data_IF_365411228656
#
_entry.id   IF_365411228656
#
_cell.length_a   1.000
_cell.length_b   1.000
_cell.length_c   1.000
_cell.angle_alpha   90.00
_cell.angle_beta   90.00
_cell.angle_gamma   90.00
#
_symmetry.space_group_name_H-M   'P 1'
#
loop_
_entity.id
_entity.type
_entity.pdbx_description
1 polymer ?
#
# COMPACT_ATOMS: atom_id res chain seq x y z
N UNK A 1 -13.51 -15.64 -16.23
CA UNK A 1 -14.95 -15.47 -16.60
C UNK A 1 -14.94 -15.93 -17.84
N UNK A 2 -16.40 -15.99 -18.40
CA UNK A 2 -16.81 -16.34 -19.36
C UNK A 2 -17.49 -15.65 -20.24
N UNK A 3 -17.81 -14.68 -20.81
CA UNK A 3 -18.60 -13.54 -21.44
C UNK A 3 -18.76 -13.96 -23.09
N UNK A 4 -19.96 -14.29 -23.00
CA UNK A 4 -20.51 -14.07 -24.48
C UNK A 4 -20.16 -12.40 -24.58
N UNK A 5 -19.85 -12.54 -26.35
CA UNK A 5 -19.70 -11.11 -27.17
C UNK A 5 -21.22 -10.45 -27.68
N UNK A 6 -21.33 -9.50 -26.28
CA UNK A 6 -22.35 -8.46 -26.02
C UNK A 6 -22.92 -8.27 -24.88
N UNK A 7 -22.49 -9.19 -23.81
CA UNK A 7 -22.47 -8.50 -22.29
C UNK A 7 -21.68 -7.76 -21.85
N UNK A 8 -22.85 -7.10 -21.34
CA UNK A 8 -22.00 -5.93 -20.39
C UNK A 8 -21.12 -7.00 -19.16
N UNK A 9 -20.11 -6.05 -18.67
CA UNK A 9 -19.50 -6.25 -17.65
C UNK A 9 -19.58 -5.31 -16.35
N UNK A 10 -20.03 -5.50 -15.51
CA UNK A 10 -20.38 -4.77 -14.02
C UNK A 10 -18.94 -4.80 -13.45
N UNK A 11 -19.11 -3.73 -13.40
CA UNK A 11 -17.42 -3.63 -11.85
C UNK A 11 -17.94 -2.63 -10.79
N UNK A 12 -18.23 -2.98 -9.50
CA UNK A 12 -18.30 -2.67 -8.26
C UNK A 12 -17.71 -2.18 -7.48
N UNK A 13 -16.60 -3.23 -7.30
CA UNK A 13 -15.42 -2.75 -5.93
C UNK A 13 -13.95 -1.51 -6.32
N UNK A 14 -14.32 -1.14 -7.66
CA UNK A 14 -13.53 0.18 -8.27
C UNK A 14 -13.82 1.38 -8.40
N UNK A 15 -13.28 2.39 -7.55
CA UNK A 15 -13.92 3.98 -8.32
C UNK A 15 -13.70 4.15 -9.46
N UNK A 16 -14.69 4.93 -9.91
CA UNK A 16 -14.49 4.87 -11.58
C UNK A 16 -13.14 5.50 -12.21
N UNK A 17 -13.08 6.65 -11.53
CA UNK A 17 -11.80 7.92 -11.70
C UNK A 17 -10.59 6.57 -11.54
N UNK A 18 -9.90 5.75 -10.68
CA UNK A 18 -9.06 4.67 -10.48
C UNK A 18 -9.65 3.80 -11.81
N UNK A 19 -10.49 3.52 -12.06
CA UNK A 19 -10.88 2.05 -13.44
C UNK A 19 -10.48 2.64 -14.70
N UNK A 20 -10.68 4.26 -14.68
CA UNK A 20 -10.53 5.24 -15.91
C UNK A 20 -9.05 5.03 -16.05
N UNK A 21 -8.48 5.07 -14.99
CA UNK A 21 -6.73 5.30 -14.85
C UNK A 21 -5.68 4.31 -15.47
N UNK A 22 -6.78 3.22 -14.93
CA UNK A 22 -5.93 1.70 -15.33
C UNK A 22 -6.37 1.50 -16.61
N UNK A 23 -7.74 2.08 -17.20
CA UNK A 23 -7.63 1.72 -18.77
C UNK A 23 -6.77 2.29 -19.21
N UNK A 24 -6.77 3.83 -18.96
CA UNK A 24 -5.40 4.64 -19.46
C UNK A 24 -4.26 4.02 -19.76
N UNK A 25 -3.64 3.39 -18.50
CA UNK A 25 -2.64 2.86 -18.92
C UNK A 25 -2.56 1.46 -19.87
N UNK A 26 -3.98 0.91 -19.58
CA UNK A 26 -3.67 -0.57 -20.57
C UNK A 26 -3.29 -0.34 -21.86
N UNK A 27 -4.39 1.07 -22.27
CA UNK A 27 -4.50 1.50 -23.95
C UNK A 27 -3.20 2.52 -24.05
N UNK A 28 -2.38 2.80 -23.71
CA UNK A 28 -2.21 4.48 -23.65
C UNK A 28 -0.43 4.10 -23.24
N UNK A 29 -0.34 3.10 -22.10
CA UNK A 29 0.93 2.79 -21.47
C UNK A 29 1.84 3.68 -21.25
N UNK A 30 0.58 4.77 -20.37
CA UNK A 30 1.14 6.18 -19.06
C UNK A 30 0.11 5.92 -18.11
N UNK A 31 0.68 6.63 -17.51
CA UNK A 31 -0.76 7.15 -16.29
C UNK A 31 -0.72 8.39 -16.88
N UNK A 32 -1.84 9.02 -16.61
CA UNK A 32 -2.32 10.79 -16.42
C UNK A 32 -1.25 11.31 -15.42
N UNK A 33 -1.15 12.08 -16.56
CA UNK A 33 -0.08 13.38 -15.87
C UNK A 33 -0.96 14.18 -14.52
N UNK A 34 -0.04 14.10 -13.52
CA UNK A 34 -1.06 14.94 -12.25
C UNK A 34 -0.75 16.33 -12.73
N UNK A 35 -1.78 17.42 -12.39
CA UNK A 35 -2.30 18.70 -13.06
C UNK A 35 -1.23 19.44 -12.32
N UNK A 36 -0.71 19.22 -11.12
CA UNK A 36 0.28 20.07 -10.53
C UNK A 36 1.77 19.98 -10.28
N UNK A 37 2.58 21.08 -9.78
CA UNK A 37 3.91 20.84 -9.55
C UNK A 37 4.23 20.11 -8.23
N UNK A 38 4.71 18.90 -8.55
CA UNK A 38 5.43 17.56 -7.63
C UNK A 38 4.04 16.90 -7.01
N UNK A 39 4.16 16.01 -6.31
CA UNK A 39 3.22 14.60 -5.89
C UNK A 39 2.59 15.45 -4.81
N UNK A 40 0.94 15.55 -4.92
CA UNK A 40 0.64 16.04 -4.11
C UNK A 40 -0.41 14.71 -3.06
N UNK A 41 -0.81 14.78 -2.23
CA UNK A 41 -1.72 13.76 -1.15
C UNK A 41 -2.95 13.18 -1.78
N UNK A 42 -3.40 13.93 -3.08
CA UNK A 42 -4.60 13.11 -4.14
C UNK A 42 -3.66 12.10 -4.82
N UNK A 43 -2.65 12.54 -5.31
CA UNK A 43 -2.03 11.32 -6.25
C UNK A 43 -1.42 10.80 -5.45
N UNK A 44 -1.12 10.28 -4.17
CA UNK A 44 -0.50 9.40 -3.84
C UNK A 44 -1.87 8.29 -3.18
N UNK A 45 -3.36 9.19 -2.74
CA UNK A 45 -4.34 8.11 -2.42
C UNK A 45 -4.70 7.19 -3.91
N UNK A 46 -4.74 7.91 -4.96
CA UNK A 46 -4.97 7.93 -6.54
C UNK A 46 -3.68 6.51 -6.68
N UNK A 47 -2.39 6.50 -6.30
CA UNK A 47 -1.40 5.43 -6.55
C UNK A 47 -1.74 4.19 -5.76
N UNK A 48 -2.46 4.76 -4.72
CA UNK A 48 -2.61 3.26 -3.80
C UNK A 48 -4.36 2.78 -4.24
N UNK A 49 -4.99 3.16 -4.38
CA UNK A 49 -6.44 2.88 -4.98
C UNK A 49 -6.21 1.77 -6.45
N UNK A 50 -4.95 2.73 -7.32
CA UNK A 50 -4.95 1.93 -8.68
C UNK A 50 -3.52 1.13 -8.43
N UNK A 51 -2.79 0.91 -7.12
CA UNK A 51 -2.09 -0.50 -6.62
C UNK A 51 -2.79 -1.32 -6.61
N UNK A 52 -4.02 -1.58 -5.91
CA UNK A 52 -5.08 -2.25 -5.83
C UNK A 52 -5.40 -2.69 -6.85
N UNK A 53 -6.12 -1.98 -7.94
CA UNK A 53 -6.73 -2.29 -9.17
C UNK A 53 -5.53 -3.08 -9.82
N UNK A 54 -4.18 -2.80 -9.81
CA UNK A 54 -3.52 -3.54 -10.93
C UNK A 54 -3.09 -4.65 -9.98
N UNK A 55 -3.02 -4.82 -8.99
CA UNK A 55 -2.57 -6.27 -8.70
C UNK A 55 -4.23 -7.01 -8.67
N UNK A 56 -5.45 -6.86 -8.57
CA UNK A 56 -6.78 -7.45 -8.69
C UNK A 56 -6.76 -8.00 -10.64
N UNK A 57 -5.89 -7.17 -11.26
CA UNK A 57 -6.11 -7.30 -12.80
C UNK A 57 -5.04 -7.77 -13.27
N UNK A 58 -3.70 -8.23 -12.28
CA UNK A 58 -2.89 -9.20 -12.59
C UNK A 58 -1.59 -8.07 -13.97
N UNK A 59 -1.83 -6.53 -13.53
CA UNK A 59 -1.07 -5.58 -14.61
C UNK A 59 0.21 -5.12 -13.72
N UNK A 60 0.96 -6.23 -13.66
CA UNK A 60 2.51 -5.88 -13.01
C UNK A 60 3.32 -5.21 -13.11
N UNK A 61 3.52 -4.75 -14.30
CA UNK A 61 4.34 -3.50 -14.77
C UNK A 61 3.49 -2.13 -13.96
N UNK A 62 2.35 -1.67 -13.75
CA UNK A 62 1.67 -0.49 -13.65
C UNK A 62 1.44 -0.70 -11.27
N UNK A 63 1.36 -1.95 -10.65
CA UNK A 63 1.83 -2.41 -9.90
C UNK A 63 3.33 -2.08 -9.56
N UNK A 64 4.10 -1.80 -10.06
CA UNK A 64 5.42 -1.78 -9.70
C UNK A 64 5.55 0.05 -9.82
N UNK A 65 4.98 0.68 -10.90
CA UNK A 65 5.21 1.81 -10.90
C UNK A 65 4.08 2.85 -9.73
N UNK A 66 2.79 2.23 -9.50
CA UNK A 66 2.50 2.40 -7.91
C UNK A 66 3.28 2.13 -6.94
N UNK A 67 3.79 1.01 -6.92
CA UNK A 67 5.02 0.82 -5.38
C UNK A 67 5.84 2.18 -5.58
N UNK A 68 6.56 2.25 -6.57
CA UNK A 68 7.57 3.02 -6.58
C UNK A 68 7.19 4.29 -6.02
N UNK A 69 5.88 5.37 -6.59
CA UNK A 69 5.53 6.05 -6.43
C UNK A 69 5.08 6.40 -5.04
N UNK A 70 4.70 5.17 -4.61
CA UNK A 70 4.45 5.37 -2.78
C UNK A 70 5.43 5.20 -1.94
N UNK A 71 6.68 4.74 -2.33
CA UNK A 71 7.97 4.14 -1.32
C UNK A 71 8.38 5.79 -1.79
N UNK A 72 8.62 6.37 -2.24
CA UNK A 72 9.16 7.55 -2.74
C UNK A 72 8.04 8.71 -1.89
N UNK A 73 7.43 8.48 -1.53
CA UNK A 73 5.93 9.69 -0.74
C UNK A 73 5.73 8.92 1.12
N UNK A 74 6.56 8.22 1.31
CA UNK A 74 6.29 7.83 2.81
C UNK A 74 6.25 8.74 3.17
N UNK A 75 5.16 9.28 4.35
CA UNK A 75 5.13 9.59 5.40
C UNK A 75 4.37 9.41 6.65
N UNK A 76 4.31 10.48 7.82
CA UNK A 76 3.61 9.10 8.73
C UNK A 76 1.98 9.30 8.66
N UNK A 77 1.36 10.02 7.97
CA UNK A 77 0.24 9.40 7.99
C UNK A 77 -0.30 9.05 6.93
N UNK A 78 0.61 7.96 5.97
CA UNK A 78 0.49 7.10 5.17
C UNK A 78 1.11 5.96 5.18
N UNK A 79 1.84 5.86 6.28
CA UNK A 79 2.82 4.79 6.54
C UNK A 79 1.79 3.23 7.13
N UNK A 80 0.53 4.05 7.70
CA UNK A 80 -0.80 3.37 8.05
C UNK A 80 -1.08 2.93 7.65
N UNK A 81 -1.74 3.66 6.56
CA UNK A 81 -3.25 3.02 5.58
C UNK A 81 -2.32 1.82 4.03
N UNK A 82 -0.42 2.39 3.88
CA UNK A 82 0.13 1.48 3.10
C UNK A 82 0.42 0.03 4.09
N UNK A 83 0.89 -0.07 5.07
CA UNK A 83 0.64 -1.25 5.84
C UNK A 83 -0.66 -1.72 5.78
N UNK A 84 -1.42 -1.10 5.65
CA UNK A 84 -3.34 -1.64 5.73
C UNK A 84 -3.12 -2.32 4.19
N UNK A 85 -3.08 -1.52 3.22
CA UNK A 85 -2.89 -2.00 2.02
C UNK A 85 -2.14 -3.30 1.27
N UNK A 86 -0.83 -3.09 1.78
CA UNK A 86 -0.01 -4.68 1.53
C UNK A 86 -0.27 -5.50 2.42
N UNK A 87 -0.63 -5.72 3.12
CA UNK A 87 -1.26 -6.76 4.07
C UNK A 87 -1.85 -7.75 3.01
N UNK A 88 -2.77 -7.44 2.50
CA UNK A 88 -3.27 -8.01 0.96
C UNK A 88 -2.79 -8.39 -0.24
N UNK A 89 -1.59 -7.34 -0.62
CA UNK A 89 -0.96 -7.16 -1.90
C UNK A 89 0.32 -7.28 -1.68
N UNK A 90 0.61 -8.91 -2.72
CA UNK A 90 2.36 -8.64 -2.57
C UNK A 90 3.32 -7.60 -2.85
N UNK A 91 3.04 -6.82 -2.13
CA UNK A 91 4.00 -5.72 -2.43
C UNK A 91 5.32 -5.23 -1.69
N UNK A 92 6.30 -6.48 -1.02
CA UNK A 92 7.27 -6.49 -0.62
C UNK A 92 8.16 -4.87 -0.62
N UNK A 93 8.66 -4.65 -1.40
CA UNK A 93 9.42 -3.42 -1.54
C UNK A 93 8.83 -2.06 -0.76
N UNK A 94 7.48 -2.26 -0.62
CA UNK A 94 6.41 -0.58 -0.47
C UNK A 94 6.42 -0.88 1.67
N UNK A 95 6.33 -2.36 1.64
CA UNK A 95 6.79 -2.47 3.64
C UNK A 95 8.07 -2.77 3.78
N UNK A 96 8.69 -2.85 2.93
CA UNK A 96 10.33 -2.83 3.61
C UNK A 96 10.44 -1.37 3.81
N UNK A 97 10.18 -0.65 2.75
CA UNK A 97 10.21 0.85 2.75
C UNK A 97 9.18 1.64 4.43
N UNK A 98 8.20 1.67 4.42
CA UNK A 98 7.18 1.39 5.38
C UNK A 98 8.02 0.99 6.82
N UNK A 99 8.91 -0.16 6.76
CA UNK A 99 9.23 -0.37 8.07
C UNK A 99 10.43 0.08 7.99
N UNK A 100 11.32 0.45 7.32
CA UNK A 100 12.64 1.07 7.25
C UNK A 100 12.93 3.06 8.02
N UNK A 101 11.22 3.20 7.58
CA UNK A 101 10.86 4.45 8.19
C UNK A 101 10.57 4.59 9.18
N UNK A 102 9.94 3.45 9.21
CA UNK A 102 9.92 3.00 11.12
C UNK A 102 10.58 3.04 12.15
N UNK A 103 12.17 2.46 11.41
CA UNK A 103 13.15 2.16 12.16
C UNK A 103 13.99 3.30 12.52
N UNK A 104 13.19 4.52 12.06
CA UNK A 104 14.04 5.59 12.50
C UNK A 104 13.91 6.06 13.87
N UNK A 105 14.33 6.70 14.56
CA UNK A 105 13.89 7.29 16.31
C UNK A 105 12.81 7.64 16.34
N UNK A 106 12.51 8.79 15.64
CA UNK A 106 11.37 9.85 15.81
C UNK A 106 10.47 9.64 14.81
N UNK A 107 10.20 8.64 14.38
CA UNK A 107 8.76 8.22 13.72
C UNK A 107 8.02 7.56 14.02
N UNK A 108 8.49 6.44 15.09
CA UNK A 108 7.04 5.47 15.45
C UNK A 108 6.30 6.52 16.31
N UNK A 109 6.67 7.19 17.20
CA UNK A 109 5.92 8.25 18.13
C UNK A 109 4.90 9.08 17.17
N UNK A 110 5.47 9.51 16.34
CA UNK A 110 4.50 9.95 15.03
C UNK A 110 3.31 9.40 14.90
N UNK A 111 3.49 8.11 14.15
CA UNK A 111 2.80 7.65 13.44
C UNK A 111 1.96 6.58 14.74
N UNK A 112 2.20 6.51 16.13
CA UNK A 112 1.22 6.14 16.67
C UNK A 112 0.08 7.25 17.34
N UNK A 113 0.58 8.12 16.93
CA UNK A 113 -0.21 9.37 17.19
C UNK A 113 -1.35 9.83 16.29
N UNK A 114 -1.39 8.99 15.01
CA UNK A 114 -2.71 9.16 13.95
C UNK A 114 -3.22 8.49 14.16
N UNK A 115 -4.56 8.74 13.47
CA UNK A 115 -6.00 7.89 13.22
C UNK A 115 -5.26 6.20 12.51
N UNK A 116 -4.84 6.92 11.39
CA UNK A 116 -3.98 5.29 10.63
C UNK A 116 -3.69 4.75 11.45
N UNK A 117 -2.75 4.97 12.27
CA UNK A 117 -2.53 3.69 13.20
C UNK A 117 -3.43 3.01 14.30
N UNK A 118 -4.41 3.40 14.57
CA UNK A 118 -5.80 3.23 15.43
C UNK A 118 -6.70 2.03 14.44
N UNK A 119 -6.51 2.25 12.91
CA UNK A 119 -7.34 1.46 11.97
C UNK A 119 -6.00 0.44 11.46
N UNK A 120 -4.69 0.55 11.40
CA UNK A 120 -4.03 -0.75 11.39
C UNK A 120 -3.96 -1.12 12.35
N UNK A 121 -4.43 -0.96 13.67
CA UNK A 121 -4.24 -1.81 14.47
C UNK A 121 -5.22 -2.52 15.04
N UNK A 122 -6.76 -2.17 14.07
CA UNK A 122 -7.99 -2.69 14.27
C UNK A 122 -8.01 -4.06 13.17
N UNK A 123 -7.78 -3.22 11.95
CA UNK A 123 -8.06 -4.12 10.64
C UNK A 123 -6.61 -5.19 10.49
N UNK A 124 -5.34 -4.96 10.64
CA UNK A 124 -4.31 -5.76 10.13
C UNK A 124 -3.20 -6.13 11.24
N UNK A 125 -3.36 -6.69 12.56
CA UNK A 125 -2.81 -7.26 14.07
C UNK A 125 -1.72 -7.88 13.43
N UNK A 126 -1.58 -8.50 12.77
CA UNK A 126 -0.20 -9.44 11.51
C UNK A 126 1.71 -8.74 11.79
N UNK A 127 0.53 -7.16 10.79
CA UNK A 127 1.81 -6.42 10.36
C UNK A 127 2.54 -6.11 11.56
N UNK A 128 1.53 -5.14 12.58
CA UNK A 128 2.21 -4.90 13.45
C UNK A 128 2.62 -5.69 14.23
N UNK A 129 2.63 -7.28 14.90
CA UNK A 129 3.21 -8.40 14.97
C UNK A 129 4.98 -8.41 14.33
N UNK A 130 4.76 -8.30 12.89
CA UNK A 130 5.98 -8.57 12.17
C UNK A 130 6.98 -7.27 12.12
N UNK A 131 6.39 -5.75 12.43
CA UNK A 131 6.90 -4.32 12.41
C UNK A 131 7.86 -4.75 13.90
N UNK A 132 6.71 -5.08 15.06
CA UNK A 132 7.45 -5.40 16.79
C UNK A 132 8.56 -6.40 16.41
N UNK A 133 8.55 -7.10 16.11
CA UNK A 133 9.45 -8.45 15.82
C UNK A 133 11.17 -7.97 15.08
N UNK A 134 10.57 -7.27 14.06
CA UNK A 134 11.80 -6.61 13.18
C UNK A 134 12.46 -5.47 14.26
N UNK A 135 11.98 -4.85 15.15
CA UNK A 135 12.45 -3.55 15.74
C UNK A 135 12.90 -3.84 17.17
N UNK A 136 12.48 -5.40 17.41
CA UNK A 136 13.28 -5.83 18.62
C UNK A 136 14.61 -6.07 18.65
N UNK A 137 15.38 -5.73 19.83
CA UNK A 137 16.88 -5.96 19.82
C UNK A 137 17.32 -7.53 19.91
N UNK A 138 18.78 -7.74 18.97
CA UNK A 138 18.72 -9.19 18.90
C UNK A 138 18.91 -10.02 20.54
N UNK A 139 19.06 -9.51 21.69
CA UNK A 139 19.01 -10.04 22.56
C UNK A 139 17.90 -10.09 22.87
N UNK A 140 16.83 -10.06 22.54
CA UNK A 140 15.00 -10.56 23.22
C UNK A 140 14.92 -11.52 21.84
N UNK A 141 15.77 -12.37 21.21
CA UNK A 141 15.03 -13.66 19.93
C UNK A 141 14.08 -14.44 20.74
N UNK A 142 13.62 -15.16 22.21
CA UNK A 142 12.90 -15.65 22.25
C UNK A 142 11.42 -14.87 22.61
N UNK A 143 11.54 -13.54 23.00
CA UNK A 143 10.46 -13.06 22.70
C UNK A 143 10.27 -12.31 21.20
N UNK A 144 10.93 -12.04 19.93
CA UNK A 144 10.66 -12.26 18.77
C UNK A 144 9.76 -13.48 18.26
N UNK A 145 10.18 -14.88 18.46
CA UNK A 145 9.59 -15.88 18.01
C UNK A 145 8.32 -16.16 18.59
N UNK A 146 7.93 -16.16 20.06
CA UNK A 146 6.85 -16.13 20.83
C UNK A 146 5.78 -15.14 19.76
N UNK A 147 6.21 -14.08 19.69
CA UNK A 147 5.47 -13.11 19.09
C UNK A 147 5.35 -13.53 18.04
N UNK A 148 6.10 -13.79 16.73
CA UNK A 148 5.38 -14.22 15.41
C UNK A 148 4.52 -15.44 15.33
N UNK A 149 4.43 -16.07 16.72
CA UNK A 149 3.85 -17.73 16.79
C UNK A 149 2.33 -17.22 17.38
N UNK A 150 2.12 -16.30 17.99
CA UNK A 150 1.05 -15.84 18.18
C UNK A 150 -0.19 -15.01 17.70
#
# INVERSE_FOLDING_TARGET
>A
MRGKVGDSIEIDDIEADVFNSLLHFIYKDSLPESTNEGVTQDDVVTASHLLVAADRYDIERLKFICEDKLCNNIDCNMVATSLALIEHHSCDGLKEACFEFLASPSNPERVIATEGYQHLKSSCPSILKELIARLLPVELTAARDIIRSM
#
